data_IF_090757909705
#
_entry.id   IF_090757909705
#
_cell.length_a   1.000
_cell.length_b   1.000
_cell.length_c   1.000
_cell.angle_alpha   90.00
_cell.angle_beta   90.00
_cell.angle_gamma   90.00
#
_symmetry.space_group_name_H-M   'P 1'
#
loop_
_entity.id
_entity.type
_entity.pdbx_description
1 polymer ?
#
# COMPACT_ATOMS: atom_id res chain seq x y z
N UNK A 1 -43.04 1.94 18.88
CA UNK A 1 -41.47 2.30 18.60
C UNK A 1 -41.14 3.20 18.24
N UNK A 2 -40.35 4.75 18.61
CA UNK A 2 -40.60 6.08 18.12
C UNK A 2 -39.51 6.18 17.09
N UNK A 3 -38.64 5.55 16.39
CA UNK A 3 -37.63 5.66 15.37
C UNK A 3 -38.08 5.99 13.89
N UNK A 4 -39.38 5.72 14.02
CA UNK A 4 -40.04 6.20 12.67
C UNK A 4 -40.52 7.87 12.70
N UNK A 5 -40.74 8.10 13.63
CA UNK A 5 -40.82 9.90 13.84
C UNK A 5 -39.64 10.76 13.64
N UNK A 6 -38.29 10.28 13.81
CA UNK A 6 -37.07 10.72 14.38
C UNK A 6 -36.46 10.78 13.00
N UNK A 7 -36.60 9.48 12.27
CA UNK A 7 -36.40 9.05 10.50
C UNK A 7 -36.89 10.50 9.44
N UNK A 8 -38.12 10.34 9.98
CA UNK A 8 -39.15 11.26 9.15
C UNK A 8 -38.78 12.65 9.19
N UNK A 9 -38.68 13.03 10.32
CA UNK A 9 -38.90 14.63 10.99
C UNK A 9 -36.85 14.63 10.53
N UNK A 10 -35.86 14.16 10.99
CA UNK A 10 -34.45 13.96 10.34
C UNK A 10 -34.41 14.54 8.64
N UNK A 11 -35.08 13.91 7.85
CA UNK A 11 -35.46 13.97 6.35
C UNK A 11 -35.85 14.89 5.81
N UNK A 12 -36.85 15.29 6.89
CA UNK A 12 -37.72 16.65 6.40
C UNK A 12 -36.63 18.04 6.76
N UNK A 13 -35.69 17.40 7.94
CA UNK A 13 -34.99 18.83 8.17
C UNK A 13 -33.52 19.08 7.15
N UNK A 14 -33.28 18.47 6.63
CA UNK A 14 -31.94 17.52 5.57
C UNK A 14 -32.55 18.47 4.45
N UNK A 15 -34.18 18.26 3.56
CA UNK A 15 -34.44 18.68 2.51
C UNK A 15 -34.88 19.95 2.61
N UNK A 16 -34.90 20.95 3.90
CA UNK A 16 -34.62 22.31 4.07
C UNK A 16 -33.47 22.98 3.75
N UNK A 17 -32.30 22.57 3.93
CA UNK A 17 -31.02 23.05 3.44
C UNK A 17 -30.42 22.19 2.61
N UNK A 18 -30.52 22.17 1.26
CA UNK A 18 -30.10 21.47 0.07
C UNK A 18 -28.58 21.86 0.16
N UNK A 19 -28.37 23.10 -0.11
CA UNK A 19 -26.89 23.52 -0.44
C UNK A 19 -26.11 22.99 0.41
N UNK A 20 -26.13 23.23 1.72
CA UNK A 20 -25.35 23.16 2.92
C UNK A 20 -25.02 21.29 2.90
N UNK A 21 -26.41 20.72 3.05
CA UNK A 21 -26.30 19.47 3.15
C UNK A 21 -25.47 18.58 1.82
N UNK A 22 -25.54 19.23 0.96
CA UNK A 22 -24.91 18.63 -0.13
C UNK A 22 -23.01 18.92 -0.27
N UNK A 23 -22.97 20.00 0.08
CA UNK A 23 -21.71 20.33 0.31
C UNK A 23 -20.79 19.65 1.50
N UNK A 24 -21.81 19.58 2.64
CA UNK A 24 -21.12 18.51 3.34
C UNK A 24 -21.27 17.34 3.18
N UNK A 25 -21.79 16.33 2.46
CA UNK A 25 -22.27 15.04 1.68
C UNK A 25 -20.53 14.75 0.75
N UNK A 26 -20.93 15.71 -0.22
CA UNK A 26 -19.45 16.11 -1.34
C UNK A 26 -18.34 15.62 -0.21
N UNK A 27 -17.81 16.90 0.87
CA UNK A 27 -16.72 16.74 1.24
C UNK A 27 -16.43 15.55 2.17
N UNK A 28 -17.27 14.82 2.68
CA UNK A 28 -17.84 13.60 3.40
C UNK A 28 -16.95 12.31 2.54
N UNK A 29 -17.95 12.69 1.06
CA UNK A 29 -17.63 11.40 -0.04
C UNK A 29 -16.15 11.64 -0.09
N UNK A 30 -15.70 12.70 -0.84
CA UNK A 30 -14.44 12.99 -1.28
C UNK A 30 -13.27 12.84 -0.30
N UNK A 31 -13.27 12.93 1.01
CA UNK A 31 -12.57 13.00 2.16
C UNK A 31 -12.56 11.42 2.24
N UNK A 32 -13.44 10.74 2.37
CA UNK A 32 -13.16 9.24 2.39
C UNK A 32 -12.80 8.81 1.25
N UNK A 33 -13.34 8.81 0.03
CA UNK A 33 -12.68 8.38 -0.96
C UNK A 33 -11.56 8.36 -1.37
N UNK A 34 -10.62 9.04 -0.99
CA UNK A 34 -8.91 9.47 -0.70
C UNK A 34 -8.35 8.94 -0.46
N UNK A 35 -8.62 8.32 0.90
CA UNK A 35 -8.55 8.10 2.12
C UNK A 35 -8.20 6.46 1.58
N UNK A 36 -9.62 5.79 1.44
CA UNK A 36 -9.80 4.42 0.87
C UNK A 36 -8.70 3.98 0.04
N UNK A 37 -8.77 5.14 -1.14
CA UNK A 37 -7.54 4.74 -2.37
C UNK A 37 -6.16 4.74 -1.95
N UNK A 38 -6.10 5.42 -1.47
CA UNK A 38 -4.16 5.35 -0.55
C UNK A 38 -4.29 4.06 0.16
N UNK A 39 -5.28 4.19 1.60
CA UNK A 39 -4.61 2.57 1.99
C UNK A 39 -5.05 1.80 0.78
N UNK A 40 -5.70 1.30 -0.09
CA UNK A 40 -5.63 0.47 -1.16
C UNK A 40 -4.54 0.25 -2.03
N UNK A 41 -4.06 1.49 -2.14
CA UNK A 41 -2.90 1.78 -3.00
C UNK A 41 -1.71 0.98 -2.07
N UNK A 42 -1.51 1.87 -0.68
CA UNK A 42 -0.41 1.21 0.15
C UNK A 42 -0.18 -0.06 -0.04
N UNK A 43 -1.56 -0.54 0.30
CA UNK A 43 -1.62 -2.17 0.86
C UNK A 43 -1.29 -2.83 -0.33
N UNK A 44 -1.65 -2.64 -1.79
CA UNK A 44 -1.24 -3.19 -2.86
C UNK A 44 0.10 -3.33 -3.57
N UNK A 45 0.18 -2.20 -3.01
CA UNK A 45 2.21 -2.10 -3.25
C UNK A 45 2.66 -2.76 -2.24
N UNK A 46 2.60 -2.51 -0.97
CA UNK A 46 3.35 -3.81 0.19
C UNK A 46 3.08 -4.98 -0.91
N UNK A 47 1.64 -5.75 -0.71
CA UNK A 47 1.54 -7.13 -1.58
C UNK A 47 2.50 -7.33 -2.26
N UNK A 48 2.59 -6.14 -3.92
CA UNK A 48 3.70 -6.20 -4.43
C UNK A 48 5.28 -6.54 -4.60
N UNK A 49 5.50 -5.95 -3.71
CA UNK A 49 6.97 -5.78 -3.05
C UNK A 49 6.93 -7.03 -2.46
N UNK A 50 5.94 -7.63 -1.35
CA UNK A 50 6.43 -8.73 -0.69
C UNK A 50 6.39 -9.82 -2.23
N UNK A 51 5.64 -9.62 -3.00
CA UNK A 51 5.54 -10.97 -3.70
C UNK A 51 6.77 -11.10 -4.32
N UNK A 52 7.06 -9.92 -4.73
CA UNK A 52 8.41 -9.32 -5.65
C UNK A 52 9.42 -10.00 -4.83
N UNK A 53 9.62 -9.83 -3.98
CA UNK A 53 10.92 -9.94 -2.66
C UNK A 53 10.55 -11.62 -2.14
N UNK A 54 9.50 -12.32 -2.31
CA UNK A 54 8.94 -13.85 -2.22
C UNK A 54 9.50 -14.48 -3.36
N UNK A 55 9.67 -13.87 -4.55
CA UNK A 55 9.73 -14.06 -5.75
C UNK A 55 11.45 -13.87 -6.11
N UNK A 56 11.94 -12.99 -5.53
CA UNK A 56 13.15 -13.05 -5.01
C UNK A 56 13.96 -14.11 -4.30
N UNK A 57 13.31 -14.82 -3.48
CA UNK A 57 13.54 -15.74 -2.49
C UNK A 57 13.63 -15.23 -1.04
N UNK A 58 13.40 -16.11 -0.66
CA UNK A 58 13.92 -16.32 1.02
C UNK A 58 14.82 -17.52 1.06
N UNK A 59 15.31 -18.02 -0.48
CA UNK A 59 17.07 -18.49 -0.49
C UNK A 59 17.78 -17.89 -1.47
N UNK A 60 17.64 -16.73 -1.03
CA UNK A 60 18.92 -15.84 -1.89
C UNK A 60 20.21 -16.23 -1.71
N UNK A 61 20.78 -17.51 -2.82
CA UNK A 61 22.26 -17.73 -2.60
C UNK A 61 23.27 -16.24 -3.24
N UNK A 62 23.23 -15.48 -2.64
CA UNK A 62 24.01 -14.88 -3.09
C UNK A 62 25.43 -15.01 -3.13
N UNK A 63 26.09 -15.73 -4.47
CA UNK A 63 27.07 -15.75 -5.02
C UNK A 63 28.19 -14.75 -5.20
N UNK A 64 28.40 -14.14 -4.22
CA UNK A 64 30.07 -13.21 -4.40
C UNK A 64 30.94 -14.34 -4.56
N UNK A 65 31.29 -14.36 -5.94
CA UNK A 65 32.73 -14.75 -6.93
C UNK A 65 33.96 -13.31 -5.67
N UNK A 66 34.03 -14.26 -4.63
CA UNK A 66 34.96 -13.76 -4.09
C UNK A 66 36.31 -13.52 -4.70
N UNK A 67 36.58 -12.43 -5.04
CA UNK A 67 38.18 -11.86 -5.67
C UNK A 67 38.88 -11.71 -3.95
N UNK A 68 38.94 -12.73 -3.18
CA UNK A 68 39.75 -12.82 -2.19
C UNK A 68 41.38 -12.10 -2.03
N UNK A 69 40.98 -10.71 -2.33
CA UNK A 69 42.38 -10.06 -2.76
C UNK A 69 42.68 -9.68 -1.07
N UNK A 70 43.33 -11.05 -0.67
CA UNK A 70 44.19 -10.72 0.89
C UNK A 70 45.67 -9.98 0.18
N UNK A 71 46.06 -8.91 0.66
CA UNK A 71 47.17 -8.36 0.85
C UNK A 71 48.05 -8.11 -0.76
N UNK A 72 47.03 -7.90 -1.36
CA UNK A 72 47.72 -7.32 -2.98
C UNK A 72 47.71 -7.96 -3.93
N UNK A 73 47.54 -9.50 -3.85
CA UNK A 73 47.98 -10.41 -5.40
C UNK A 73 46.16 -10.37 -5.79
N UNK A 74 46.23 -10.69 -7.20
CA UNK A 74 44.85 -10.77 -7.85
C UNK A 74 45.36 -11.95 -8.48
N UNK A 75 44.17 -13.36 -7.72
CA UNK A 75 44.71 -14.39 -8.68
C UNK A 75 43.56 -14.66 -9.51
N UNK A 76 44.12 -14.49 -11.05
CA UNK A 76 43.32 -14.26 -11.84
C UNK A 76 42.22 -15.78 -12.22
N UNK A 77 41.52 -15.70 -12.78
CA UNK A 77 40.21 -16.54 -12.73
C UNK A 77 40.98 -17.91 -13.93
N UNK A 78 41.38 -19.21 -13.51
CA UNK A 78 41.84 -20.17 -14.16
C UNK A 78 43.28 -21.26 -12.99
N UNK A 79 42.74 -21.00 -11.90
CA UNK A 79 43.08 -22.30 -11.04
C UNK A 79 42.45 -23.33 -10.95
N UNK A 80 40.92 -23.67 -11.81
CA UNK A 80 40.55 -24.87 -11.43
C UNK A 80 41.43 -26.03 -11.99
N UNK A 81 42.61 -26.55 -11.12
CA UNK A 81 43.14 -28.07 -11.25
C UNK A 81 42.30 -28.91 -10.75
N UNK A 82 41.46 -29.63 -10.69
CA UNK A 82 41.15 -30.52 -10.18
C UNK A 82 39.02 -29.91 -9.42
#
# INVERSE_FOLDING_TARGET
MRFDVVLRTAVLALRRSLLRTCLTALGLIIGVAAVITIVSLGQGARASIEEEVEGAGTNLVIVCAGNWTSGGVRLGMGSSST
#
